data_IF_195021441007
#
_entry.id   IF_195021441007
#
_cell.length_a   1.000
_cell.length_b   1.000
_cell.length_c   1.000
_cell.angle_alpha   90.00
_cell.angle_beta   90.00
_cell.angle_gamma   90.00
#
_symmetry.space_group_name_H-M   'P 1'
#
loop_
_entity.id
_entity.type
_entity.pdbx_description
1 polymer ?
#
# COMPACT_ATOMS: atom_id res chain seq x y z
N UNK A 1 -15.04 -6.16 -15.65
CA UNK A 1 -14.18 -7.31 -16.89
C UNK A 1 -15.82 -7.24 -17.42
N UNK A 2 -15.76 -7.07 -18.76
CA UNK A 2 -16.81 -7.22 -19.29
C UNK A 2 -17.99 -6.26 -19.13
N UNK A 3 -17.53 -5.01 -19.52
CA UNK A 3 -18.14 -3.70 -19.25
C UNK A 3 -18.03 -3.51 -20.99
N UNK A 4 -19.26 -2.91 -21.53
CA UNK A 4 -19.44 -2.55 -22.78
C UNK A 4 -19.43 -0.83 -23.12
N UNK A 5 -19.68 -0.57 -21.62
CA UNK A 5 -20.19 1.30 -21.85
C UNK A 5 -19.08 2.06 -22.61
N UNK A 6 -19.23 3.14 -22.77
CA UNK A 6 -18.25 3.74 -23.64
C UNK A 6 -16.77 4.36 -23.15
N UNK A 7 -16.79 4.48 -21.52
CA UNK A 7 -15.33 4.77 -21.23
C UNK A 7 -14.74 3.56 -21.69
N UNK A 8 -15.35 2.36 -21.27
CA UNK A 8 -14.74 0.86 -21.35
C UNK A 8 -14.01 0.55 -22.68
N UNK A 9 -14.97 0.92 -23.82
CA UNK A 9 -14.88 0.50 -25.18
C UNK A 9 -13.35 1.40 -25.40
N UNK A 10 -13.58 2.84 -25.33
CA UNK A 10 -12.62 3.59 -25.61
C UNK A 10 -11.25 3.43 -25.07
N UNK A 11 -11.17 2.88 -23.32
CA UNK A 11 -9.90 2.61 -23.33
C UNK A 11 -9.10 1.13 -23.61
N UNK A 12 -10.28 0.47 -24.01
CA UNK A 12 -9.81 -0.99 -24.87
C UNK A 12 -8.99 -0.87 -26.49
N UNK A 13 -10.05 0.68 -27.28
CA UNK A 13 -9.26 0.80 -28.41
C UNK A 13 -7.92 1.96 -27.87
N UNK A 14 -7.95 2.45 -27.23
CA UNK A 14 -6.80 3.67 -26.57
C UNK A 14 -6.38 3.41 -25.53
N UNK A 15 -4.47 3.00 -25.49
CA UNK A 15 -4.15 2.86 -23.97
C UNK A 15 -3.88 3.47 -23.59
N UNK A 16 -4.20 4.95 -23.83
CA UNK A 16 -4.28 6.45 -22.89
C UNK A 16 -5.11 6.68 -21.99
N UNK A 17 -6.42 6.38 -22.42
CA UNK A 17 -7.14 6.09 -21.69
C UNK A 17 -7.76 4.98 -20.86
N UNK A 18 -6.39 3.85 -20.43
CA UNK A 18 -6.77 3.21 -19.54
C UNK A 18 -6.13 3.54 -18.33
N UNK A 19 -6.65 3.35 -17.14
CA UNK A 19 -6.85 3.19 -15.72
C UNK A 19 -6.57 2.18 -15.10
N UNK A 20 -5.72 2.30 -14.20
CA UNK A 20 -5.20 1.13 -13.57
C UNK A 20 -5.94 1.00 -12.24
N UNK A 21 -6.07 -0.48 -11.14
CA UNK A 21 -6.42 -0.16 -10.14
C UNK A 21 -5.90 0.70 -9.22
N UNK A 22 -6.55 1.15 -8.40
CA UNK A 22 -6.15 2.38 -7.83
C UNK A 22 -5.21 1.73 -6.45
N UNK A 23 -3.86 2.50 -7.16
CA UNK A 23 -2.33 2.13 -5.91
C UNK A 23 -1.60 3.70 -5.51
N UNK A 24 -0.82 3.74 -4.70
CA UNK A 24 -0.05 5.05 -4.26
C UNK A 24 1.21 4.72 -3.62
N UNK A 25 2.09 5.09 -4.92
CA UNK A 25 3.31 5.03 -4.68
C UNK A 25 4.17 6.13 -3.95
N UNK A 26 4.53 5.80 -3.00
CA UNK A 26 5.19 6.37 -1.77
C UNK A 26 6.97 6.37 -2.28
N UNK A 27 7.58 7.17 -3.06
CA UNK A 27 8.80 7.44 -3.28
C UNK A 27 9.68 9.17 -2.33
N UNK A 28 11.16 8.32 -2.05
CA UNK A 28 11.84 9.29 -1.38
C UNK A 28 12.45 10.30 -2.81
N UNK A 29 12.25 11.22 -2.49
CA UNK A 29 13.04 12.00 -3.83
C UNK A 29 14.52 12.13 -3.68
N UNK A 30 15.57 11.31 -4.89
CA UNK A 30 17.10 11.82 -4.12
C UNK A 30 17.12 10.93 -5.62
N UNK A 31 18.84 10.61 -5.38
CA UNK A 31 19.62 9.23 -6.40
C UNK A 31 18.88 8.62 -6.75
N UNK A 32 19.66 7.50 -7.45
CA UNK A 32 19.35 5.94 -8.35
C UNK A 32 18.64 5.11 -7.19
N UNK A 33 18.97 5.07 -6.30
CA UNK A 33 18.63 4.20 -4.85
C UNK A 33 17.14 4.67 -3.94
N UNK A 34 16.64 5.40 -4.52
CA UNK A 34 14.76 5.93 -3.56
C UNK A 34 14.53 4.98 -2.68
N UNK A 35 14.26 4.98 -1.93
CA UNK A 35 13.24 4.48 -0.88
C UNK A 35 11.80 4.19 -1.55
N UNK A 36 10.81 2.85 -2.13
CA UNK A 36 9.87 3.31 -2.38
C UNK A 36 9.00 2.22 -1.75
N UNK A 37 7.80 2.59 -1.12
CA UNK A 37 6.69 1.83 -0.47
C UNK A 37 5.42 1.83 -1.35
N UNK A 38 4.80 0.43 -1.97
CA UNK A 38 3.44 0.72 -2.38
C UNK A 38 2.24 0.55 -1.40
N UNK A 39 1.28 1.26 -1.40
CA UNK A 39 -0.36 1.57 -1.24
C UNK A 39 -1.13 0.66 -1.87
N UNK A 40 -1.52 -0.61 -1.77
CA UNK A 40 -1.85 -1.32 -1.99
C UNK A 40 -1.34 -2.34 -3.09
N UNK A 41 -1.41 -3.44 -3.07
CA UNK A 41 -0.41 -4.79 -4.28
C UNK A 41 -2.01 -4.99 -5.17
N UNK A 42 -1.75 -4.66 -6.21
CA UNK A 42 -2.41 -4.43 -6.69
C UNK A 42 -2.93 -5.33 -8.19
N UNK A 43 -3.74 -6.05 -8.29
CA UNK A 43 -3.42 -6.82 -10.27
C UNK A 43 -2.75 -6.59 -10.93
N UNK A 44 -2.78 -4.94 -11.31
CA UNK A 44 -1.77 -3.98 -11.86
C UNK A 44 -0.06 -4.07 -12.05
N UNK A 45 0.23 -4.60 -10.22
CA UNK A 45 1.38 -4.42 -9.68
C UNK A 45 2.37 -3.67 -10.49
N UNK A 46 2.39 -4.95 -11.79
CA UNK A 46 3.67 -5.38 -12.80
C UNK A 46 4.04 -3.34 -13.31
N UNK A 47 2.74 -3.02 -14.04
CA UNK A 47 2.56 -1.73 -14.75
C UNK A 47 2.86 -0.41 -14.03
N UNK A 48 2.44 -0.75 -12.31
CA UNK A 48 2.60 0.38 -11.43
C UNK A 48 3.87 0.76 -10.33
N UNK A 49 4.62 -0.22 -10.91
CA UNK A 49 5.96 -0.03 -9.86
C UNK A 49 7.16 -0.05 -11.62
N UNK A 50 6.67 -0.28 -12.54
CA UNK A 50 7.38 -0.50 -13.60
C UNK A 50 8.75 -0.87 -13.58
N UNK A 51 8.78 -2.22 -13.26
CA UNK A 51 9.99 -3.29 -13.01
C UNK A 51 10.97 -2.99 -11.43
N UNK A 52 10.79 -1.95 -10.55
CA UNK A 52 11.25 -1.31 -9.73
C UNK A 52 11.14 -2.61 -8.47
N UNK A 53 12.15 -2.52 -7.80
CA UNK A 53 12.24 -2.81 -6.42
C UNK A 53 11.53 -2.36 -5.37
N UNK A 54 10.45 -2.85 -4.52
CA UNK A 54 10.00 -2.35 -3.16
C UNK A 54 10.45 -2.82 -2.02
N UNK A 55 10.69 -1.84 -1.36
CA UNK A 55 11.14 -1.27 0.36
C UNK A 55 9.52 -2.14 1.45
N UNK A 56 8.68 -2.28 1.43
CA UNK A 56 7.25 -2.42 1.51
C UNK A 56 6.11 -2.06 0.41
N UNK A 57 5.37 -2.63 1.45
CA UNK A 57 3.23 -2.58 1.07
C UNK A 57 3.03 -1.94 2.25
N UNK A 58 2.20 -1.54 2.07
CA UNK A 58 0.63 -1.37 2.96
C UNK A 58 -0.56 -1.37 2.59
N UNK A 59 -1.46 -2.66 2.72
CA UNK A 59 -2.54 -2.86 2.63
C UNK A 59 -3.78 -2.21 3.31
N UNK A 60 -4.58 -1.83 2.68
CA UNK A 60 -5.98 -1.11 2.39
C UNK A 60 -6.74 -2.37 3.16
N UNK A 61 -7.47 -2.97 2.08
CA UNK A 61 -8.38 -3.89 2.93
C UNK A 61 -8.24 -5.00 1.78
N UNK A 62 -9.18 -6.34 1.88
CA UNK A 62 -8.99 -7.71 1.60
C UNK A 62 -9.41 -7.45 0.21
N UNK A 63 -10.27 -6.90 -0.70
CA UNK A 63 -10.84 -7.25 -2.16
C UNK A 63 -9.28 -7.10 -3.12
N UNK A 64 -10.04 -7.84 -4.01
CA UNK A 64 -8.71 -8.87 -5.19
C UNK A 64 -8.28 -7.31 -5.68
N UNK A 65 -8.89 -6.15 -6.00
CA UNK A 65 -8.39 -4.93 -6.32
C UNK A 65 -6.91 -4.78 -6.22
N UNK A 66 -7.08 -4.67 -4.29
CA UNK A 66 -5.76 -4.37 -3.23
C UNK A 66 -4.98 -5.57 -3.30
N UNK A 67 -5.25 -6.48 -3.10
CA UNK A 67 -4.46 -7.75 -2.34
C UNK A 67 -3.80 -8.88 -3.65
N UNK A 68 -4.52 -8.79 -4.68
CA UNK A 68 -4.39 -9.70 -6.13
C UNK A 68 -2.96 -9.63 -6.72
N UNK A 69 -2.06 -8.70 -6.20
CA UNK A 69 -0.86 -8.31 -6.43
C UNK A 69 0.41 -8.66 -5.71
N UNK A 70 -0.08 -9.34 -4.46
CA UNK A 70 0.66 -9.91 -3.36
C UNK A 70 1.81 -11.25 -3.94
N UNK A 71 0.82 -12.26 -4.95
CA UNK A 71 1.79 -13.26 -5.81
C UNK A 71 2.80 -13.06 -6.68
N UNK A 72 2.95 -11.66 -7.10
CA UNK A 72 4.16 -11.74 -7.65
C UNK A 72 5.19 -11.03 -6.69
N UNK A 73 4.86 -11.60 -5.56
CA UNK A 73 6.44 -11.10 -4.51
C UNK A 73 7.05 -13.02 -4.60
N UNK A 74 6.76 -13.67 -5.07
CA UNK A 74 6.84 -14.99 -5.13
C UNK A 74 8.06 -14.93 -5.69
N UNK A 75 9.11 -16.34 -6.01
CA UNK A 75 10.39 -16.41 -6.92
C UNK A 75 9.76 -16.70 -8.17
N UNK A 76 8.82 -16.76 -8.64
CA UNK A 76 8.23 -16.78 -10.02
C UNK A 76 8.12 -15.35 -10.53
N UNK A 77 8.62 -14.26 -9.72
CA UNK A 77 8.31 -12.72 -10.32
C UNK A 77 9.57 -12.16 -9.65
N UNK A 78 9.67 -11.81 -8.86
CA UNK A 78 10.23 -10.65 -7.66
C UNK A 78 10.88 -10.89 -7.08
N UNK A 79 10.95 -12.36 -6.50
CA UNK A 79 11.55 -13.30 -5.30
C UNK A 79 12.15 -12.59 -4.39
N UNK A 80 11.50 -11.57 -3.89
CA UNK A 80 11.48 -11.12 -2.61
C UNK A 80 11.70 -11.67 -1.30
N UNK A 81 13.22 -10.34 -0.67
CA UNK A 81 13.33 -11.63 0.61
C UNK A 81 12.96 -10.71 1.58
N UNK A 82 12.26 -11.05 2.62
CA UNK A 82 11.30 -10.91 3.20
C UNK A 82 10.94 -9.48 3.25
N UNK A 83 10.21 -9.00 2.09
CA UNK A 83 9.71 -7.72 1.63
C UNK A 83 8.75 -7.02 2.91
N UNK A 84 8.67 -6.46 3.60
CA UNK A 84 7.73 -5.68 4.37
C UNK A 84 6.51 -5.23 4.41
N UNK A 85 5.08 -5.96 4.59
CA UNK A 85 3.89 -6.26 4.56
C UNK A 85 3.32 -5.19 5.85
N UNK A 86 2.76 -4.27 5.74
CA UNK A 86 1.82 -3.53 6.69
C UNK A 86 0.53 -3.68 6.54
N UNK A 87 -0.04 -4.71 7.29
CA UNK A 87 -1.69 -4.60 7.36
C UNK A 87 -2.02 -4.33 9.30
N UNK A 88 -3.64 -4.52 8.83
CA UNK A 88 -4.56 -4.53 9.85
C UNK A 88 -4.55 -5.99 10.51
N UNK A 89 -4.49 -6.64 11.97
CA UNK A 89 -4.66 -8.06 12.35
C UNK A 89 -5.46 -8.70 11.70
N UNK A 90 -6.85 -8.52 11.32
CA UNK A 90 -7.91 -8.87 10.38
C UNK A 90 -7.36 -9.31 9.09
N UNK A 91 -6.78 -8.92 8.71
CA UNK A 91 -6.11 -8.58 7.31
C UNK A 91 -4.84 -9.54 7.14
N UNK A 92 -3.83 -9.62 8.11
CA UNK A 92 -3.00 -10.47 8.43
C UNK A 92 -3.67 -12.29 8.63
N UNK A 93 -4.89 -12.29 9.59
CA UNK A 93 -5.25 -13.29 9.60
C UNK A 93 -5.73 -13.93 8.12
N UNK A 94 -6.48 -13.09 7.41
CA UNK A 94 -6.93 -13.56 6.13
C UNK A 94 -6.19 -14.05 5.11
N UNK A 95 -4.92 -13.33 5.51
CA UNK A 95 -3.42 -13.54 4.20
C UNK A 95 -3.21 -14.94 4.83
N UNK A 96 -3.08 -15.22 6.20
CA UNK A 96 -2.36 -16.25 6.79
C UNK A 96 -3.43 -17.51 6.69
N UNK A 97 -4.44 -17.08 6.42
CA UNK A 97 -5.75 -18.56 6.03
C UNK A 97 -6.06 -18.80 4.47
N UNK A 98 -5.58 -18.11 3.73
CA UNK A 98 -5.95 -17.80 2.61
C UNK A 98 -4.50 -18.20 1.40
N UNK A 99 -4.89 -19.45 0.77
CA UNK A 99 -3.64 -19.60 -0.16
C UNK A 99 -3.98 -18.84 -1.71
N UNK A 100 -2.83 -18.28 -2.60
CA UNK A 100 -1.44 -18.50 -2.64
C UNK A 100 -0.98 -17.58 -1.43
N UNK A 101 -1.45 -16.96 -0.40
CA UNK A 101 -0.78 -15.39 -0.26
C UNK A 101 0.20 -15.76 1.30
N UNK A 102 -0.65 -17.27 2.32
CA UNK A 102 0.12 -17.41 2.83
C UNK A 102 1.61 -18.38 2.74
N UNK A 103 1.74 -18.77 2.08
CA UNK A 103 3.30 -19.45 1.16
C UNK A 103 3.45 -18.42 1.25
N UNK A 104 3.86 -17.39 0.79
CA UNK A 104 4.67 -15.92 0.30
C UNK A 104 5.02 -15.67 2.08
N UNK A 105 4.40 -15.62 3.32
CA UNK A 105 4.75 -15.51 4.52
C UNK A 105 5.67 -16.78 5.14
N UNK A 106 5.23 -17.90 4.72
CA UNK A 106 5.59 -18.90 5.06
C UNK A 106 7.08 -19.19 4.22
N UNK A 107 7.34 -19.11 3.06
CA UNK A 107 8.54 -19.37 2.29
C UNK A 107 9.45 -17.76 2.94
N UNK A 108 9.00 -16.76 3.60
CA UNK A 108 9.84 -15.63 3.53
C UNK A 108 10.12 -15.21 2.48
N UNK A 109 9.31 -14.82 2.02
CA UNK A 109 8.86 -13.90 0.59
C UNK A 109 8.49 -12.39 0.98
N UNK A 110 7.69 -12.61 2.06
CA UNK A 110 6.95 -11.40 2.64
C UNK A 110 6.97 -10.99 4.44
N UNK A 111 7.32 -10.35 5.00
CA UNK A 111 6.76 -10.38 6.66
C UNK A 111 5.97 -9.74 6.49
N UNK A 112 5.03 -10.14 7.55
CA UNK A 112 3.46 -9.48 7.81
C UNK A 112 3.94 -8.19 9.00
N UNK A 113 3.74 -7.31 9.06
CA UNK A 113 3.87 -6.59 10.09
C UNK A 113 2.00 -5.85 10.79
N UNK A 114 2.09 -6.70 11.72
CA UNK A 114 0.45 -5.93 12.26
C UNK A 114 0.39 -4.70 12.70
N UNK A 115 -0.62 -3.93 12.39
CA UNK A 115 -0.39 -2.19 12.95
C UNK A 115 -1.77 -2.18 13.02
N UNK A 116 -1.95 -0.71 14.58
CA UNK A 116 -3.54 -0.68 14.79
C UNK A 116 -4.05 1.05 14.62
N UNK A 117 -5.16 1.21 14.57
CA UNK A 117 -5.41 1.94 14.50
C UNK A 117 -4.81 4.14 14.89
N UNK A 118 -4.08 4.31 14.17
CA UNK A 118 -3.12 5.65 14.76
C UNK A 118 -2.10 5.56 15.27
N UNK A 119 -1.71 4.36 14.78
CA UNK A 119 -0.13 3.75 15.04
C UNK A 119 0.42 4.56 13.75
N UNK A 120 2.00 5.11 14.35
CA UNK A 120 3.07 5.85 13.06
C UNK A 120 3.77 4.48 12.63
N UNK A 121 4.18 3.97 11.44
CA UNK A 121 5.12 3.44 11.01
C UNK A 121 5.58 4.47 10.08
N UNK A 122 7.35 4.33 10.93
CA UNK A 122 8.14 5.21 9.86
C UNK A 122 8.70 4.90 8.81
N UNK A 123 9.21 5.49 7.98
CA UNK A 123 9.60 4.61 6.15
C UNK A 123 11.40 4.99 6.53
N UNK A 124 12.07 4.48 6.18
CA UNK A 124 12.86 4.12 6.52
C UNK A 124 14.30 4.14 5.02
N UNK A 125 14.89 5.40 5.00
CA UNK A 125 15.46 6.07 3.70
C UNK A 125 16.55 4.90 3.89
N UNK A 126 17.03 4.24 2.82
CA UNK A 126 18.15 3.68 2.29
C UNK A 126 19.60 4.82 1.53
N UNK A 127 19.30 6.02 2.39
CA UNK A 127 20.12 6.19 1.34
C UNK A 127 21.60 7.00 2.70
N UNK A 128 21.23 6.61 3.91
CA UNK A 128 22.44 6.60 4.91
C UNK A 128 22.64 5.02 5.38
N UNK A 129 22.36 4.08 4.67
CA UNK A 129 22.86 3.29 5.22
C UNK A 129 23.80 2.37 4.61
N UNK A 130 24.91 2.82 4.71
CA UNK A 130 26.40 2.63 4.02
C UNK A 130 27.54 2.84 4.92
N UNK A 131 26.85 2.81 6.54
CA UNK A 131 27.93 2.29 7.26
C UNK A 131 27.72 1.32 8.49
N UNK A 132 27.95 0.23 8.11
CA UNK A 132 28.47 -1.18 9.29
C UNK A 132 27.51 -1.69 9.56
N UNK A 133 27.83 -2.71 10.08
CA UNK A 133 27.33 -3.81 10.73
C UNK A 133 27.55 -3.42 12.30
N UNK A 134 26.63 -3.16 12.96
CA UNK A 134 26.70 -3.37 14.53
C UNK A 134 25.69 -3.72 15.11
N UNK A 135 25.43 -4.14 15.93
CA UNK A 135 24.12 -4.78 16.76
C UNK A 135 23.78 -3.41 17.31
N UNK A 136 22.40 -2.61 17.09
CA UNK A 136 22.04 -1.36 17.74
C UNK A 136 20.95 -1.02 17.52
N UNK A 137 20.31 -0.80 18.49
CA UNK A 137 18.96 -0.30 18.54
C UNK A 137 18.98 1.07 17.30
N UNK A 138 18.71 1.43 16.28
CA UNK A 138 18.74 2.49 15.39
C UNK A 138 18.09 3.13 14.99
N UNK A 139 17.95 4.55 15.57
CA UNK A 139 16.85 5.31 15.07
C UNK A 139 17.45 6.21 14.47
N UNK A 140 16.96 5.61 13.09
CA UNK A 140 17.05 5.53 11.86
C UNK A 140 16.04 7.47 11.55
N UNK A 141 17.02 8.28 11.01
CA UNK A 141 16.40 9.87 10.67
C UNK A 141 15.12 9.01 9.33
N UNK A 142 13.74 8.65 9.75
CA UNK A 142 13.21 8.96 9.11
C UNK A 142 12.89 9.54 8.05
N UNK A 143 12.53 9.49 6.50
CA UNK A 143 12.20 11.07 6.06
C UNK A 143 10.51 10.97 5.63
N UNK A 144 9.47 10.31 6.79
CA UNK A 144 8.32 10.72 6.87
C UNK A 144 7.72 8.99 7.86
N UNK A 145 6.27 9.11 7.78
CA UNK A 145 5.19 8.19 8.75
C UNK A 145 4.35 7.97 7.55
N UNK A 146 3.33 6.92 8.23
CA UNK A 146 2.47 6.05 7.97
C UNK A 146 2.01 5.90 8.69
N UNK A 147 0.23 6.10 8.67
CA UNK A 147 -0.51 6.26 9.70
C UNK A 147 -1.73 5.55 9.60
N UNK A 148 -2.64 4.13 10.16
CA UNK A 148 -3.60 3.68 9.35
C UNK A 148 -4.65 4.48 10.29
N UNK A 149 -5.78 4.56 9.85
CA UNK A 149 -7.15 5.39 9.82
C UNK A 149 -8.06 4.49 9.42
N UNK A 150 -8.28 3.74 10.52
CA UNK A 150 -10.13 3.02 10.19
C UNK A 150 -11.65 3.90 9.94
N UNK A 151 -11.82 3.22 8.88
CA UNK A 151 -12.98 4.05 7.89
C UNK A 151 -14.06 2.74 8.22
N UNK A 152 -15.49 3.31 7.91
CA UNK A 152 -16.39 2.64 7.61
C UNK A 152 -16.62 2.26 6.31
N UNK A 153 -16.42 0.70 6.03
CA UNK A 153 -16.21 0.37 4.73
C UNK A 153 -17.34 -1.36 5.25
N UNK A 154 -18.50 -1.63 4.36
CA UNK A 154 -18.61 -3.17 4.25
C UNK A 154 -17.54 -4.27 3.86
N UNK A 155 -16.77 -4.53 5.01
CA UNK A 155 -15.97 -5.98 4.17
C UNK A 155 -16.94 -7.43 4.62
N UNK A 156 -16.59 -8.22 3.80
CA UNK A 156 -16.66 -9.53 4.24
C UNK A 156 -15.79 -10.58 5.07
N UNK A 157 -14.57 -10.23 5.25
CA UNK A 157 -13.38 -11.13 5.81
C UNK A 157 -12.20 -9.82 6.36
N UNK A 158 -11.91 -8.51 6.28
CA UNK A 158 -11.19 -7.96 6.85
C UNK A 158 -11.70 -6.46 6.87
N UNK A 159 -11.01 -5.41 8.17
CA UNK A 159 -11.02 -4.30 8.55
C UNK A 159 -10.45 -3.35 6.76
N UNK A 160 -11.45 -2.12 6.92
CA UNK A 160 -10.95 -1.07 5.97
C UNK A 160 -10.26 -0.60 6.58
N UNK A 161 -8.78 0.52 5.95
CA UNK A 161 -8.21 1.36 6.23
C UNK A 161 -7.83 2.26 5.20
N UNK A 162 -7.43 3.91 5.66
CA UNK A 162 -7.21 4.60 5.03
C UNK A 162 -5.97 5.02 5.51
N UNK A 163 -5.05 5.96 5.10
CA UNK A 163 -3.62 6.17 5.32
C UNK A 163 -3.58 7.50 5.45
N UNK A 164 -3.15 7.90 6.45
CA UNK A 164 -2.45 9.60 6.93
C UNK A 164 -1.36 9.44 6.91
N UNK A 165 -0.53 9.87 5.99
CA UNK A 165 1.33 10.22 4.99
C UNK A 165 1.28 10.96 5.28
N UNK A 166 2.25 10.98 6.22
CA UNK A 166 3.55 12.55 7.05
C UNK A 166 4.63 13.00 6.17
N UNK A 167 4.75 13.66 5.42
CA UNK A 167 6.30 14.05 4.94
C UNK A 167 6.69 14.82 6.14
N UNK A 168 7.84 15.35 5.57
CA UNK A 168 8.71 16.29 6.62
C UNK A 168 7.88 17.77 6.11
N UNK A 169 7.08 18.30 5.46
CA UNK A 169 6.39 19.80 5.30
C UNK A 169 5.18 19.52 5.41
N UNK A 170 4.51 18.22 4.48
CA UNK A 170 3.32 18.38 4.00
C UNK A 170 2.50 16.96 4.54
N UNK A 171 1.47 16.77 4.82
CA UNK A 171 0.78 15.70 5.13
C UNK A 171 -0.52 15.21 4.38
N UNK A 172 -0.69 14.20 3.59
CA UNK A 172 -1.68 13.55 2.68
C UNK A 172 -2.41 12.41 2.93
N UNK A 173 -3.62 12.48 2.64
CA UNK A 173 -4.79 11.47 3.45
C UNK A 173 -5.15 10.93 2.22
N UNK A 174 -4.69 9.47 1.65
CA UNK A 174 -5.51 8.67 0.89
C UNK A 174 -6.46 7.73 1.69
N UNK A 175 -7.50 7.67 0.81
CA UNK A 175 -8.55 6.81 1.19
C UNK A 175 -9.54 6.41 -0.11
N UNK A 176 -8.73 4.87 -0.47
CA UNK A 176 -9.07 4.73 -1.67
C UNK A 176 -10.72 4.11 -1.64
N UNK A 177 -11.29 3.71 -1.03
CA UNK A 177 -12.55 2.91 -0.34
C UNK A 177 -13.42 3.89 0.27
N UNK A 178 -14.56 3.73 0.41
CA UNK A 178 -15.41 4.55 1.46
C UNK A 178 -16.79 3.99 1.32
N UNK A 179 -17.64 3.54 2.12
CA UNK A 179 -19.31 3.06 2.02
C UNK A 179 -20.03 4.02 1.97
N UNK A 180 -19.48 5.25 3.48
CA UNK A 180 -19.72 6.21 4.14
C UNK A 180 -19.56 7.13 4.62
N UNK A 181 -19.35 8.65 4.28
CA UNK A 181 -19.12 9.90 5.14
C UNK A 181 -18.93 9.79 6.32
N UNK A 182 -18.57 9.56 7.26
CA UNK A 182 -18.24 9.81 8.88
C UNK A 182 -17.41 10.82 9.20
N UNK A 183 -18.12 11.55 10.28
CA UNK A 183 -17.41 12.92 10.43
C UNK A 183 -15.63 12.45 10.79
N UNK A 184 -15.24 11.21 11.38
CA UNK A 184 -14.30 10.88 11.44
C UNK A 184 -13.03 10.75 9.76
N UNK A 185 -13.99 10.76 8.49
CA UNK A 185 -13.61 10.68 7.50
C UNK A 185 -12.92 12.02 7.23
N UNK A 186 -14.22 12.81 7.60
CA UNK A 186 -14.50 14.66 7.49
C UNK A 186 -13.10 15.21 8.06
N UNK A 187 -12.87 14.33 9.37
CA UNK A 187 -12.18 15.17 10.26
C UNK A 187 -10.46 14.81 9.49
N UNK A 188 -10.21 13.67 9.21
CA UNK A 188 -9.06 13.53 8.46
C UNK A 188 -8.86 13.86 6.91
N UNK A 189 -10.04 14.16 6.63
CA UNK A 189 -9.90 14.74 5.65
C UNK A 189 -9.03 16.52 5.59
N UNK A 190 -10.03 17.28 6.49
CA UNK A 190 -9.60 18.32 7.06
C UNK A 190 -8.34 18.92 7.65
N UNK A 191 -7.82 17.24 8.39
CA UNK A 191 -6.73 17.68 8.95
C UNK A 191 -5.40 17.55 7.81
N UNK A 192 -5.96 16.95 6.70
CA UNK A 192 -4.30 17.11 5.90
C UNK A 192 -4.43 18.04 5.05
N UNK A 193 -3.28 18.67 4.48
CA UNK A 193 -2.97 19.52 3.51
C UNK A 193 -3.09 18.94 1.89
N UNK A 194 -3.19 17.56 1.99
CA UNK A 194 -3.63 17.15 0.39
C UNK A 194 -4.45 15.63 0.62
N UNK A 195 -5.70 15.79 -0.04
CA UNK A 195 -6.52 14.47 0.61
C UNK A 195 -6.70 13.91 -1.03
N UNK A 196 -6.65 12.67 -1.12
CA UNK A 196 -6.88 11.46 -2.21
C UNK A 196 -7.86 11.03 -1.90
N UNK A 197 -9.30 10.94 -2.51
CA UNK A 197 -10.32 10.34 -1.79
C UNK A 197 -11.00 9.47 -2.77
N UNK A 198 -11.71 8.61 -2.61
CA UNK A 198 -12.76 7.53 -3.48
C UNK A 198 -13.60 8.87 -4.17
N UNK A 199 -13.67 8.33 -5.15
CA UNK A 199 -14.63 9.08 -6.24
C UNK A 199 -15.47 8.22 -7.24
N UNK A 200 -15.36 6.86 -6.42
CA UNK A 200 -16.36 5.92 -7.54
C UNK A 200 -17.89 6.43 -6.81
N UNK A 201 -18.81 5.95 -8.02
CA UNK A 201 -20.13 7.13 -7.99
C UNK A 201 -21.22 5.59 -8.57
#
# INVERSE_FOLDING_TARGET
MGCSCELCESARKNCKNRMYVAALMLKECGEEYSTRYLIDATPDIRYQIGGGMLDGVFLSHGHLGHIAGLPFFSRESMDTDNLSVYCTADMKEYIMNNEPFKLLAERGHIRLHETRDGERIKIISKSKSKSESGSGSGSGSGSGSVEFRQVAHRCLNTDTVSFMIRGSKRTLYYLSDIDEWTENALDNVRAADIAIVDGTV
#
